data_IF_062427809056
#
_entry.id   IF_062427809056
#
_cell.length_a   1.000
_cell.length_b   1.000
_cell.length_c   1.000
_cell.angle_alpha   90.00
_cell.angle_beta   90.00
_cell.angle_gamma   90.00
#
_symmetry.space_group_name_H-M   'P 1'
#
loop_
_entity.id
_entity.type
_entity.pdbx_description
1 polymer ?
#
# COMPACT_ATOMS: atom_id res chain seq x y z
N UNK A 1 19.75 5.25 14.89
CA UNK A 1 19.03 6.33 15.00
C UNK A 1 18.20 6.70 15.88
N UNK A 2 18.30 7.00 16.62
CA UNK A 2 17.03 7.12 17.67
C UNK A 2 16.10 7.97 17.53
N UNK A 3 14.68 7.79 16.95
CA UNK A 3 13.63 8.58 16.94
C UNK A 3 12.68 8.65 17.81
N UNK A 4 12.61 9.79 18.51
CA UNK A 4 11.69 10.17 19.33
C UNK A 4 10.21 9.78 18.44
N UNK A 5 9.42 8.77 19.30
CA UNK A 5 7.73 8.93 19.36
C UNK A 5 7.16 9.43 19.53
N UNK A 6 6.57 10.65 19.08
CA UNK A 6 5.57 11.89 20.02
C UNK A 6 3.83 10.92 19.84
N UNK A 7 3.51 10.40 20.51
CA UNK A 7 2.38 9.99 21.13
C UNK A 7 1.02 11.02 20.30
N UNK A 8 0.32 10.57 19.87
CA UNK A 8 -1.30 11.51 20.37
C UNK A 8 -1.58 11.76 21.74
N UNK A 9 -2.73 12.59 21.90
CA UNK A 9 -2.54 13.15 23.29
C UNK A 9 -4.11 12.41 23.44
N UNK A 10 -4.01 12.07 24.71
CA UNK A 10 -5.19 11.43 25.51
C UNK A 10 -6.53 11.79 25.03
N UNK A 11 -7.38 11.24 24.95
CA UNK A 11 -8.81 11.88 24.76
C UNK A 11 -9.46 12.55 25.93
N UNK A 12 -9.37 12.37 27.46
CA UNK A 12 -9.52 13.63 28.34
C UNK A 12 -8.83 14.79 27.73
N UNK A 13 -7.32 14.57 27.75
CA UNK A 13 -6.69 15.76 27.67
C UNK A 13 -6.88 16.62 26.46
N UNK A 14 -7.97 15.86 25.23
CA UNK A 14 -7.89 16.26 24.23
C UNK A 14 -9.24 16.90 23.98
N UNK A 15 -10.13 16.48 24.68
CA UNK A 15 -11.20 17.13 25.06
C UNK A 15 -11.66 18.19 26.12
N UNK A 16 -10.20 18.29 27.57
CA UNK A 16 -10.66 19.30 27.95
C UNK A 16 -9.60 20.36 27.42
N UNK A 17 -8.68 20.49 26.70
CA UNK A 17 -8.06 21.42 25.49
C UNK A 17 -9.20 21.79 24.52
N UNK A 18 -9.69 21.11 23.96
CA UNK A 18 -10.82 21.60 23.28
C UNK A 18 -12.38 22.07 23.64
N UNK A 19 -12.57 22.21 25.01
CA UNK A 19 -13.19 22.56 25.76
C UNK A 19 -12.94 24.05 26.08
N UNK A 20 -11.55 24.45 27.14
CA UNK A 20 -10.82 25.46 27.29
C UNK A 20 -10.32 26.04 26.20
N UNK A 21 -10.11 25.91 24.88
CA UNK A 21 -9.85 26.71 24.04
C UNK A 21 -11.18 27.37 22.70
N UNK A 22 -12.16 26.29 22.95
CA UNK A 22 -13.60 26.90 22.70
C UNK A 22 -14.45 28.06 23.66
N UNK A 23 -14.24 27.96 24.87
CA UNK A 23 -14.36 29.10 25.67
C UNK A 23 -14.16 30.48 25.63
N UNK A 24 -12.21 29.95 24.86
CA UNK A 24 -11.64 31.42 24.83
C UNK A 24 -11.95 31.71 23.77
N UNK A 25 -12.17 31.01 22.42
CA UNK A 25 -12.53 31.55 21.11
C UNK A 25 -13.64 32.18 20.78
N UNK A 26 -14.63 31.45 21.33
CA UNK A 26 -16.17 32.12 21.38
C UNK A 26 -17.18 32.74 22.07
N UNK A 27 -16.33 32.59 23.71
CA UNK A 27 -17.10 32.59 25.10
C UNK A 27 -18.77 32.09 24.94
N UNK A 28 -18.06 30.36 24.70
CA UNK A 28 -19.63 30.11 24.99
C UNK A 28 -19.18 28.22 25.64
N UNK A 29 -20.00 27.32 25.77
CA UNK A 29 -19.70 26.42 26.31
C UNK A 29 -20.05 24.94 25.01
N UNK A 30 -19.15 24.59 25.18
CA UNK A 30 -19.25 23.64 24.14
C UNK A 30 -19.58 21.56 24.25
N UNK A 31 -20.58 21.57 23.87
CA UNK A 31 -21.98 20.16 24.20
C UNK A 31 -20.95 19.23 24.65
N UNK A 32 -21.25 18.66 25.63
CA UNK A 32 -19.90 17.59 25.51
C UNK A 32 -19.87 16.02 25.10
N UNK A 33 -21.17 15.63 24.78
CA UNK A 33 -21.54 14.85 23.83
C UNK A 33 -20.76 14.91 22.44
N UNK A 34 -20.64 16.58 21.77
CA UNK A 34 -20.05 16.68 20.76
C UNK A 34 -18.49 16.28 20.80
N UNK A 35 -18.07 16.76 21.99
CA UNK A 35 -16.35 16.87 21.88
C UNK A 35 -15.98 14.94 22.22
N UNK A 36 -16.63 14.11 22.59
CA UNK A 36 -16.19 12.87 22.89
C UNK A 36 -16.64 12.14 20.96
N UNK A 37 -17.68 12.81 20.62
CA UNK A 37 -17.81 12.27 19.04
C UNK A 37 -16.42 13.26 18.16
N UNK A 38 -16.12 13.97 18.25
CA UNK A 38 -14.91 14.33 17.63
C UNK A 38 -14.31 13.96 17.59
N UNK A 39 -13.49 13.56 18.67
CA UNK A 39 -12.48 12.70 19.32
C UNK A 39 -12.48 11.29 18.43
N UNK A 40 -13.66 10.32 18.82
CA UNK A 40 -14.23 9.26 17.74
C UNK A 40 -13.97 9.63 16.31
N UNK A 41 -13.77 10.82 15.97
CA UNK A 41 -13.32 10.77 15.05
C UNK A 41 -12.12 11.31 13.73
N UNK A 42 -11.05 11.91 14.86
CA UNK A 42 -10.22 12.35 14.60
C UNK A 42 -8.64 12.16 15.23
N UNK A 43 -9.21 11.48 16.28
CA UNK A 43 -8.73 11.01 17.45
C UNK A 43 -7.43 12.20 18.31
N UNK A 44 -6.02 11.46 18.98
CA UNK A 44 -5.37 12.57 19.67
C UNK A 44 -4.70 13.53 18.89
N UNK A 45 -4.41 12.91 17.23
CA UNK A 45 -3.54 13.90 16.85
C UNK A 45 -3.40 15.69 16.91
N UNK A 46 -2.47 16.14 17.81
CA UNK A 46 -2.24 17.81 17.84
C UNK A 46 -2.65 18.51 16.69
N UNK A 47 -1.97 18.03 15.55
CA UNK A 47 -2.41 19.31 14.32
C UNK A 47 -4.28 19.16 14.03
N UNK A 48 -4.82 17.94 14.47
CA UNK A 48 -6.00 18.08 14.24
C UNK A 48 -6.81 18.36 15.12
N UNK A 49 -6.22 18.47 16.17
CA UNK A 49 -6.74 19.16 17.67
C UNK A 49 -7.03 20.36 17.37
N UNK A 50 -5.44 21.29 17.46
CA UNK A 50 -5.25 22.55 16.68
C UNK A 50 -6.47 23.05 15.40
N UNK A 51 -6.71 22.46 14.70
CA UNK A 51 -6.56 22.56 13.10
C UNK A 51 -8.89 22.66 13.59
N UNK A 52 -9.35 21.66 14.79
CA UNK A 52 -10.61 21.72 14.89
C UNK A 52 -10.85 23.15 15.85
N UNK A 53 -9.93 23.27 16.55
CA UNK A 53 -9.83 24.32 18.29
C UNK A 53 -10.21 25.56 17.55
N UNK A 54 -9.95 26.18 15.91
CA UNK A 54 -10.05 27.46 15.29
C UNK A 54 -11.28 27.40 14.58
N UNK A 55 -12.46 26.48 14.71
CA UNK A 55 -13.00 25.96 13.90
C UNK A 55 -14.46 26.59 14.42
N UNK A 56 -15.21 27.25 13.53
CA UNK A 56 -16.65 27.54 14.16
C UNK A 56 -17.53 26.25 13.84
N UNK A 57 -17.47 25.35 12.72
CA UNK A 57 -18.39 24.56 12.87
C UNK A 57 -17.18 23.34 12.23
N UNK A 58 -17.46 22.38 13.97
CA UNK A 58 -15.75 21.98 14.23
C UNK A 58 -16.89 20.43 13.15
N UNK A 59 -17.99 19.86 13.40
CA UNK A 59 -18.50 18.87 12.71
C UNK A 59 -17.87 18.89 10.46
N UNK A 60 -17.96 19.85 10.12
CA UNK A 60 -17.50 20.13 9.15
C UNK A 60 -15.82 19.71 8.90
N UNK A 61 -14.64 20.34 9.94
CA UNK A 61 -13.74 20.39 10.10
C UNK A 61 -13.24 18.67 10.36
N UNK A 62 -13.82 17.97 10.96
CA UNK A 62 -13.72 16.86 11.43
C UNK A 62 -13.95 16.14 10.56
N UNK A 63 -14.99 16.04 9.10
CA UNK A 63 -14.99 15.77 8.02
C UNK A 63 -14.00 16.21 7.13
N UNK A 64 -13.42 17.25 7.05
CA UNK A 64 -13.10 17.46 6.14
C UNK A 64 -11.51 17.11 5.86
N UNK A 65 -10.98 16.55 7.26
CA UNK A 65 -10.28 16.11 7.53
C UNK A 65 -9.83 14.79 7.70
N UNK A 66 -10.81 14.20 7.54
CA UNK A 66 -11.76 12.64 7.19
C UNK A 66 -10.61 12.60 5.63
N UNK A 67 -11.51 13.25 5.21
CA UNK A 67 -11.60 13.50 3.69
C UNK A 67 -10.47 13.62 3.21
N UNK A 68 -9.66 14.93 3.63
CA UNK A 68 -8.47 15.04 3.03
C UNK A 68 -7.08 13.82 3.36
N UNK A 69 -7.58 12.94 4.65
CA UNK A 69 -6.85 11.56 5.03
C UNK A 69 -7.08 10.42 3.83
N UNK A 70 -8.38 10.52 3.27
CA UNK A 70 -8.73 9.27 2.70
C UNK A 70 -8.12 10.41 0.99
N UNK A 71 -8.29 11.21 0.83
CA UNK A 71 -7.87 11.64 -0.56
C UNK A 71 -6.19 11.64 -0.47
N UNK A 72 -5.56 11.37 0.48
CA UNK A 72 -4.16 11.61 0.69
C UNK A 72 -4.09 9.49 0.45
N UNK A 73 -4.14 8.76 1.36
CA UNK A 73 -4.58 7.54 1.35
C UNK A 73 -4.49 7.18 -0.86
N UNK A 74 -5.80 7.52 -1.47
CA UNK A 74 -6.03 7.26 -2.68
C UNK A 74 -4.64 7.79 -3.17
N UNK A 75 -4.71 9.18 -3.11
CA UNK A 75 -3.66 9.63 -4.08
C UNK A 75 -2.36 9.40 -4.05
N UNK A 76 -2.09 8.22 -2.75
CA UNK A 76 0.10 7.28 -2.64
C UNK A 76 -0.38 6.18 -2.97
N UNK A 77 -1.17 5.54 -3.03
CA UNK A 77 -1.63 3.50 -2.82
C UNK A 77 -2.33 3.30 -3.43
N UNK A 78 -3.35 4.24 -4.46
CA UNK A 78 -4.53 3.61 -5.25
C UNK A 78 -4.16 2.83 -6.20
N UNK A 79 -4.66 1.37 -6.21
CA UNK A 79 -4.48 0.36 -7.33
C UNK A 79 -5.01 0.48 -8.54
N UNK A 80 -4.40 0.28 -9.35
CA UNK A 80 -4.61 0.03 -11.40
C UNK A 80 -5.60 -0.64 -11.53
N UNK A 81 -5.70 -1.85 -11.04
CA UNK A 81 -6.19 -3.42 -12.00
C UNK A 81 -5.53 -3.79 -12.83
N UNK A 82 -6.44 -4.83 -14.03
CA UNK A 82 -6.20 -5.27 -14.81
C UNK A 82 -4.72 -4.80 -15.56
N UNK A 83 -5.42 -3.29 -15.84
CA UNK A 83 -4.98 -2.14 -17.02
C UNK A 83 -3.72 -1.80 -16.64
N UNK A 84 -3.08 -2.37 -15.64
CA UNK A 84 -1.98 -1.33 -15.31
C UNK A 84 -0.79 -1.69 -16.04
N UNK A 85 -0.06 -0.68 -16.35
CA UNK A 85 1.03 -0.68 -17.38
C UNK A 85 2.30 -1.06 -16.87
N UNK A 86 3.47 -2.22 -17.13
CA UNK A 86 4.59 -2.64 -16.74
C UNK A 86 5.69 -1.61 -16.03
N UNK A 87 6.12 -0.20 -16.27
CA UNK A 87 6.39 0.21 -16.07
C UNK A 87 6.04 1.37 -14.65
N UNK A 88 4.67 0.61 -14.32
CA UNK A 88 3.89 1.07 -12.74
C UNK A 88 4.56 -0.35 -11.91
N UNK A 89 5.16 -1.02 -11.99
CA UNK A 89 4.91 -2.10 -11.03
C UNK A 89 5.94 -2.17 -10.10
N UNK A 90 6.61 -1.47 -9.80
CA UNK A 90 7.38 -1.07 -8.51
C UNK A 90 6.35 -0.07 -7.74
N UNK A 91 5.90 0.86 -8.33
CA UNK A 91 4.87 1.57 -7.47
C UNK A 91 3.86 1.22 -7.16
N UNK A 92 3.41 0.07 -7.88
CA UNK A 92 2.06 -0.92 -7.57
C UNK A 92 2.06 -2.11 -6.81
N UNK A 93 3.45 -2.40 -6.51
CA UNK A 93 4.09 -3.69 -5.33
C UNK A 93 3.53 -2.64 -4.08
N UNK A 94 4.36 -1.33 -4.15
CA UNK A 94 3.93 -0.79 -2.75
C UNK A 94 2.46 -0.32 -2.70
N UNK A 95 1.78 -0.12 -3.49
CA UNK A 95 0.09 0.20 -3.59
C UNK A 95 -0.66 -1.01 -2.81
N UNK A 96 -0.19 -2.66 -3.36
CA UNK A 96 -0.74 -3.46 -3.22
C UNK A 96 -0.83 -3.74 -1.60
N UNK A 97 0.61 -3.89 -1.35
CA UNK A 97 1.05 -3.87 0.52
C UNK A 97 0.17 -2.95 1.17
N UNK A 98 0.30 -1.54 0.62
CA UNK A 98 -0.73 -0.69 1.87
C UNK A 98 -1.97 -0.90 1.57
N UNK A 99 -2.93 -1.42 0.32
CA UNK A 99 -4.15 -1.91 0.89
C UNK A 99 -4.15 -3.55 1.24
N UNK A 100 -3.24 -4.22 0.91
CA UNK A 100 -3.11 -5.22 2.39
C UNK A 100 -3.60 -5.23 3.66
N UNK A 101 -2.28 -3.98 4.21
CA UNK A 101 -2.18 -3.97 5.62
C UNK A 101 -3.40 -3.33 5.96
N UNK A 102 -4.17 -2.17 5.11
CA UNK A 102 -5.72 -1.76 5.13
C UNK A 102 -6.44 -2.23 5.55
N UNK A 103 -6.70 -3.46 4.67
CA UNK A 103 -7.70 -4.38 5.09
C UNK A 103 -7.30 -5.44 6.28
N UNK A 104 -6.26 -5.84 6.55
CA UNK A 104 -5.83 -6.64 7.56
C UNK A 104 -6.15 -5.37 8.85
N UNK A 105 -5.90 -4.53 9.09
CA UNK A 105 -6.66 -3.10 10.05
C UNK A 105 -7.67 -3.75 10.18
N UNK A 106 -8.46 -3.31 9.05
CA UNK A 106 -10.06 -3.04 9.64
C UNK A 106 -10.71 -4.54 9.83
N UNK A 107 -9.68 -5.71 9.21
CA UNK A 107 -10.07 -6.89 9.77
C UNK A 107 -10.01 -7.02 11.21
N UNK A 108 -9.05 -6.61 11.46
CA UNK A 108 -8.42 -6.70 13.19
C UNK A 108 -9.26 -5.69 14.21
N UNK A 109 -10.00 -4.55 13.34
CA UNK A 109 -11.02 -3.45 14.23
C UNK A 109 -12.55 -4.52 14.33
N UNK A 110 -12.79 -5.27 13.72
CA UNK A 110 -13.99 -5.85 13.64
C UNK A 110 -14.02 -7.18 14.66
N UNK A 111 -12.90 -7.35 14.81
CA UNK A 111 -12.38 -8.70 15.33
C UNK A 111 -12.33 -8.39 16.93
N UNK A 112 -11.87 -6.80 17.51
CA UNK A 112 -11.90 -6.44 18.61
C UNK A 112 -12.81 -6.74 19.41
N UNK A 113 -13.19 -7.27 20.71
CA UNK A 113 -13.90 -7.49 21.55
C UNK A 113 -14.19 -6.12 22.17
N UNK A 114 -13.58 -5.17 22.37
CA UNK A 114 -14.05 -3.92 23.02
C UNK A 114 -13.73 -2.38 22.59
N UNK A 115 -14.46 -1.63 21.71
CA UNK A 115 -14.40 -0.59 22.00
C UNK A 115 -13.69 -0.05 22.28
N UNK A 116 -12.48 0.30 23.10
CA UNK A 116 -11.87 0.83 23.79
C UNK A 116 -11.08 2.16 22.45
N UNK A 117 -11.39 3.40 22.64
CA UNK A 117 -11.05 4.86 21.29
C UNK A 117 -9.39 3.86 20.81
N UNK A 118 -8.68 2.61 20.78
CA UNK A 118 -7.59 2.33 20.16
C UNK A 118 -7.63 2.00 18.83
N UNK A 119 -6.71 2.35 18.09
CA UNK A 119 -6.49 1.94 16.57
C UNK A 119 -6.07 0.54 16.81
N UNK A 120 -6.46 -0.08 15.60
CA UNK A 120 -6.19 -1.68 15.60
C UNK A 120 -4.74 -1.28 15.19
N UNK A 121 -4.06 -2.82 15.98
CA UNK A 121 -2.78 -3.01 15.61
C UNK A 121 -2.19 -4.46 15.13
N UNK A 122 -1.29 -4.64 14.00
CA UNK A 122 -0.48 -5.69 13.63
C UNK A 122 1.03 -5.63 14.22
N UNK A 123 1.42 -7.08 14.69
CA UNK A 123 3.02 -6.61 15.14
C UNK A 123 3.42 -6.60 13.42
N UNK A 124 5.01 -5.90 13.67
CA UNK A 124 5.84 -5.90 12.10
C UNK A 124 5.85 -6.57 11.59
N UNK A 125 6.60 -8.08 12.24
CA UNK A 125 6.89 -9.68 11.62
C UNK A 125 5.49 -9.29 10.58
N UNK A 126 4.27 -9.50 10.77
CA UNK A 126 3.09 -10.23 10.81
C UNK A 126 2.68 -9.03 9.78
N UNK A 127 3.27 -8.02 9.87
CA UNK A 127 2.77 -6.56 8.54
C UNK A 127 3.67 -7.20 7.29
N UNK A 128 4.93 -7.45 7.50
CA UNK A 128 5.60 -7.44 6.49
C UNK A 128 5.46 -9.36 5.78
N UNK A 129 5.25 -10.18 6.66
CA UNK A 129 4.69 -11.57 5.70
C UNK A 129 3.24 -11.41 5.45
N UNK A 130 2.43 -9.99 5.46
CA UNK A 130 1.31 -9.76 5.29
C UNK A 130 1.82 -8.99 3.69
N UNK A 131 2.62 -8.37 3.52
CA UNK A 131 3.31 -7.79 2.33
C UNK A 131 4.16 -8.03 1.86
N UNK A 132 4.32 -9.88 2.04
CA UNK A 132 5.96 -10.41 1.23
C UNK A 132 7.20 -9.34 1.26
N UNK A 133 7.14 -8.53 1.69
CA UNK A 133 8.37 -7.66 1.92
C UNK A 133 8.64 -6.91 3.13
N UNK A 134 9.78 -7.03 3.41
CA UNK A 134 10.33 -6.45 4.97
C UNK A 134 10.20 -4.28 4.66
N UNK A 135 10.29 -3.91 4.03
CA UNK A 135 11.14 -2.85 3.62
C UNK A 135 9.65 -1.82 3.31
N UNK A 136 8.48 -2.43 3.23
CA UNK A 136 7.25 -1.79 2.42
C UNK A 136 7.18 -0.95 3.89
N UNK A 137 7.12 -1.53 5.08
CA UNK A 137 6.43 -0.60 6.26
C UNK A 137 6.92 0.07 6.79
N UNK A 138 8.41 0.52 6.41
CA UNK A 138 8.61 1.76 7.07
C UNK A 138 8.36 2.66 5.90
N UNK A 139 8.82 2.21 4.64
CA UNK A 139 7.71 3.00 3.62
C UNK A 139 6.83 4.20 3.65
N UNK A 140 5.80 2.96 4.11
CA UNK A 140 4.19 3.63 4.48
C UNK A 140 4.28 4.62 5.53
N UNK A 141 5.43 3.81 6.45
CA UNK A 141 5.69 5.09 7.89
C UNK A 141 6.00 6.14 7.75
N UNK A 142 6.83 6.82 6.95
CA UNK A 142 7.71 7.55 6.41
C UNK A 142 6.34 8.98 5.39
N UNK A 143 5.06 7.95 4.39
CA UNK A 143 4.40 8.48 4.00
C UNK A 143 2.88 9.04 5.09
N UNK A 144 3.04 8.22 6.30
CA UNK A 144 1.92 9.15 7.09
C UNK A 144 0.58 8.20 6.85
N UNK A 145 1.14 7.23 6.04
CA UNK A 145 -0.01 6.24 6.02
C UNK A 145 -0.25 4.97 7.37
N UNK A 146 0.59 4.49 7.48
CA UNK A 146 0.69 3.54 9.09
C UNK A 146 1.53 4.24 10.06
N UNK A 147 1.86 4.02 11.20
CA UNK A 147 2.21 3.94 12.28
C UNK A 147 2.96 2.99 12.46
N UNK A 148 4.56 2.77 13.08
CA UNK A 148 5.50 2.24 13.93
C UNK A 148 5.79 2.43 14.97
N UNK A 149 5.20 1.95 15.99
CA UNK A 149 5.60 2.27 17.23
C UNK A 149 7.02 1.36 18.01
N UNK A 150 6.91 1.87 19.27
CA UNK A 150 8.31 1.84 19.91
C UNK A 150 8.50 -0.18 20.21
N UNK A 151 7.21 -0.79 20.40
CA UNK A 151 6.74 -1.91 20.34
C UNK A 151 6.87 -2.90 18.51
N UNK A 152 6.98 -2.36 17.74
CA UNK A 152 6.69 -2.71 16.57
C UNK A 152 5.18 -3.39 16.57
N UNK A 153 4.64 -2.02 16.84
CA UNK A 153 3.08 -2.38 16.46
C UNK A 153 2.71 -1.42 15.21
N UNK A 154 2.35 -1.57 14.16
CA UNK A 154 1.91 -1.42 13.07
C UNK A 154 0.51 -0.85 13.09
N UNK A 155 -0.25 0.39 13.30
CA UNK A 155 -1.55 0.52 13.13
C UNK A 155 -1.56 1.65 12.08
N UNK A 156 -2.60 2.18 12.14
CA UNK A 156 -2.97 3.08 10.47
C UNK A 156 -2.66 4.42 11.41
N UNK A 157 -2.08 5.58 10.62
CA UNK A 157 -1.01 6.31 11.11
C UNK A 157 -2.03 7.32 12.11
N UNK A 158 -3.34 7.56 11.73
CA UNK A 158 -4.27 8.56 12.82
C UNK A 158 -5.83 7.79 12.24
N UNK A 159 -6.61 8.10 13.27
CA UNK A 159 -8.03 7.74 13.43
C UNK A 159 -8.92 8.39 11.95
N UNK A 160 -8.69 9.29 11.13
CA UNK A 160 -9.37 9.67 10.29
C UNK A 160 -8.68 8.54 9.12
N UNK A 161 -7.13 7.75 9.15
CA UNK A 161 -6.43 7.36 8.16
C UNK A 161 -7.41 5.85 8.44
N UNK A 162 -7.60 5.38 9.54
CA UNK A 162 -8.38 4.24 9.83
C UNK A 162 -9.70 4.24 8.70
N UNK A 163 -10.58 5.14 9.24
CA UNK A 163 -11.23 5.62 8.58
C UNK A 163 -11.30 5.79 7.07
N UNK A 164 -10.34 6.01 6.78
CA UNK A 164 -10.03 5.98 4.85
C UNK A 164 -10.09 4.90 4.71
N UNK A 165 -8.76 3.75 5.69
CA UNK A 165 -9.10 2.56 5.44
C UNK A 165 -10.37 1.52 5.22
N UNK A 166 -11.47 2.15 6.01
CA UNK A 166 -12.45 1.37 5.88
C UNK A 166 -13.73 2.19 5.12
N UNK A 167 -13.31 2.83 4.47
CA UNK A 167 -14.14 3.43 3.76
C UNK A 167 -13.60 2.99 2.09
N UNK A 168 -12.22 2.93 1.82
CA UNK A 168 -11.93 2.15 0.74
C UNK A 168 -11.87 0.87 0.50
N UNK A 169 -11.83 0.07 1.96
CA UNK A 169 -11.89 -1.28 1.91
C UNK A 169 -13.72 -1.98 1.99
N UNK A 170 -14.62 -0.70 1.93
CA UNK A 170 -15.56 -1.13 1.84
C UNK A 170 -16.39 -0.53 0.45
N UNK A 171 -15.74 -0.21 -0.22
CA UNK A 171 -15.95 0.29 -1.66
C UNK A 171 -16.32 -1.01 -2.71
N UNK A 172 -17.28 -0.95 -2.99
CA UNK A 172 -17.85 -2.15 -4.18
C UNK A 172 -16.32 -2.59 -5.11
N UNK A 173 -16.32 -3.66 -5.32
CA UNK A 173 -15.54 -3.94 -6.60
C UNK A 173 -14.00 -3.91 -5.85
N UNK A 174 -13.67 -2.75 -4.90
CA UNK A 174 -12.22 -3.14 -4.03
C UNK A 174 -11.76 -4.49 -4.09
N UNK A 175 -12.18 -5.51 -3.54
CA UNK A 175 -11.44 -6.76 -3.56
C UNK A 175 -11.42 -7.27 -5.01
N UNK A 176 -12.38 -7.24 -6.11
CA UNK A 176 -11.80 -7.87 -7.37
C UNK A 176 -10.89 -6.37 -7.72
N UNK A 177 -10.42 -5.53 -7.87
CA UNK A 177 -9.43 -4.70 -8.32
C UNK A 177 -8.33 -4.99 -7.45
N UNK A 178 -8.27 -5.36 -6.37
CA UNK A 178 -6.78 -5.53 -5.67
C UNK A 178 -6.42 -7.12 -6.44
N UNK A 179 -7.41 -7.83 -6.45
CA UNK A 179 -6.96 -9.15 -7.12
C UNK A 179 -6.32 -9.19 -8.27
N UNK A 180 -7.17 -8.40 -9.13
CA UNK A 180 -6.86 -8.12 -10.54
C UNK A 180 -5.35 -7.26 -11.07
N UNK A 181 -4.91 -6.60 -9.71
CA UNK A 181 -3.94 -5.80 -9.62
C UNK A 181 -2.78 -6.79 -9.50
N UNK A 182 -3.00 -7.44 -8.58
CA UNK A 182 -1.83 -8.41 -7.76
C UNK A 182 -1.43 -9.30 -8.78
N UNK A 183 -2.72 -10.00 -9.69
CA UNK A 183 -2.29 -11.02 -10.83
C UNK A 183 -2.34 -10.43 -11.81
N UNK A 184 -2.11 -9.19 -12.24
CA UNK A 184 -1.14 -8.33 -13.29
C UNK A 184 0.01 -7.84 -12.94
N UNK A 185 0.21 -7.68 -11.91
CA UNK A 185 1.77 -7.43 -11.26
C UNK A 185 2.79 -9.08 -11.43
N UNK A 186 1.98 -9.98 -10.57
CA UNK A 186 2.53 -11.41 -10.78
C UNK A 186 2.57 -12.04 -12.65
N UNK A 187 1.88 -11.61 -12.88
CA UNK A 187 1.78 -11.83 -14.37
C UNK A 187 3.21 -10.94 -15.29
N UNK A 188 3.54 -10.01 -14.87
CA UNK A 188 4.97 -9.31 -15.49
C UNK A 188 6.01 -9.16 -14.80
N UNK A 189 5.92 -9.58 -13.58
CA UNK A 189 7.43 -10.11 -12.85
C UNK A 189 7.46 -11.96 -13.11
N UNK A 190 6.21 -12.89 -13.67
CA UNK A 190 6.47 -13.83 -14.39
C UNK A 190 7.24 -13.75 -15.85
N UNK A 191 7.08 -12.82 -16.54
CA UNK A 191 7.60 -12.86 -17.79
C UNK A 191 9.23 -12.08 -17.55
N UNK A 192 9.52 -11.47 -16.26
CA UNK A 192 11.07 -11.24 -16.22
C UNK A 192 11.65 -12.79 -15.61
N UNK A 193 10.90 -13.10 -15.14
CA UNK A 193 11.77 -14.64 -14.88
C UNK A 193 12.22 -15.59 -15.92
N UNK A 194 11.17 -14.91 -16.94
CA UNK A 194 11.74 -16.14 -18.10
C UNK A 194 12.94 -15.74 -18.94
N UNK A 195 13.23 -16.62 -19.08
CA UNK A 195 14.62 -16.65 -20.12
C UNK A 195 14.32 -16.75 -21.12
N UNK A 196 14.71 -15.47 -22.27
CA UNK A 196 14.09 -15.47 -23.12
C UNK A 196 15.38 -15.83 -24.64
N UNK A 197 15.61 -16.58 -25.16
CA UNK A 197 16.52 -16.97 -26.18
C UNK A 197 16.22 -16.02 -27.41
N UNK A 198 16.49 -15.00 -28.51
CA UNK A 198 16.31 -14.12 -29.26
C UNK A 198 17.39 -14.35 -30.09
N UNK A 199 17.02 -15.05 -31.12
CA UNK A 199 18.04 -15.55 -32.23
C UNK A 199 17.22 -14.37 -33.54
N UNK A 200 18.27 -13.48 -33.88
CA UNK A 200 18.09 -12.32 -35.26
C UNK A 200 19.16 -13.46 -36.31
N UNK A 201 18.76 -14.00 -37.44
CA UNK A 201 19.52 -14.49 -38.56
C UNK A 201 18.70 -15.31 -39.31
N UNK A 202 17.84 -15.04 -39.99
CA UNK A 202 17.37 -15.61 -41.11
C UNK A 202 17.46 -15.36 -42.77
N UNK A 203 18.92 -14.49 -42.68
CA UNK A 203 19.27 -14.28 -44.22
C UNK A 203 19.34 -14.88 -44.70
N UNK A 204 19.53 -15.21 -46.51
CA UNK A 204 19.33 -16.41 -47.35
C UNK A 204 19.44 -17.74 -46.95
N UNK A 205 18.18 -17.89 -46.15
CA UNK A 205 17.56 -19.04 -46.27
C UNK A 205 18.52 -20.24 -44.74
N UNK A 206 19.25 -19.30 -43.82
CA UNK A 206 19.25 -19.96 -42.94
C UNK A 206 18.63 -20.71 -42.10
N UNK A 207 18.78 -21.99 -41.44
CA UNK A 207 17.56 -22.91 -40.67
C UNK A 207 18.34 -22.81 -39.48
N UNK A 208 17.72 -22.26 -38.16
CA UNK A 208 17.60 -23.25 -37.00
C UNK A 208 17.36 -24.13 -36.49
N UNK A 209 17.93 -25.60 -36.15
CA UNK A 209 17.53 -27.10 -35.94
C UNK A 209 17.34 -26.68 -34.10
N UNK A 210 16.33 -27.21 -33.23
CA UNK A 210 16.09 -27.34 -32.20
C UNK A 210 16.37 -29.09 -32.40
N UNK A 211 17.33 -29.89 -31.32
CA UNK A 211 17.05 -31.19 -30.96
C UNK A 211 17.25 -31.24 -29.41
N UNK A 212 16.53 -32.74 -29.26
CA UNK A 212 16.79 -33.05 -27.51
C UNK A 212 17.71 -33.98 -27.31
N UNK A 213 18.66 -33.74 -26.75
CA UNK A 213 19.38 -34.76 -26.58
C UNK A 213 19.35 -35.21 -25.38
N UNK A 214 19.67 -36.88 -25.54
CA UNK A 214 20.34 -37.04 -23.59
C UNK A 214 21.14 -37.44 -23.60
N UNK A 215 21.55 -36.55 -22.38
CA UNK A 215 22.88 -36.65 -21.69
C UNK A 215 23.25 -38.04 -21.03
N UNK A 216 24.71 -38.09 -20.48
CA UNK A 216 25.69 -39.19 -20.47
C UNK A 216 24.72 -39.55 -19.18
N UNK A 217 23.90 -39.13 -18.38
CA UNK A 217 23.36 -39.45 -16.90
C UNK A 217 22.09 -39.12 -17.00
N UNK A 218 21.42 -39.08 -18.47
CA UNK A 218 19.58 -39.01 -18.49
C UNK A 218 19.24 -37.87 -18.00
N UNK A 219 20.38 -36.30 -18.11
CA UNK A 219 19.86 -35.47 -17.92
C UNK A 219 19.04 -35.26 -20.42
N UNK A 220 18.10 -34.29 -19.86
CA UNK A 220 17.40 -33.75 -21.01
C UNK A 220 18.31 -32.82 -21.81
N UNK A 221 19.02 -32.57 -22.37
CA UNK A 221 19.58 -31.25 -23.15
C UNK A 221 18.95 -30.50 -24.67
N UNK A 222 18.81 -29.73 -24.64
CA UNK A 222 18.29 -29.29 -25.63
C UNK A 222 19.16 -28.25 -26.72
N UNK A 223 19.54 -28.52 -27.52
CA UNK A 223 20.81 -28.42 -28.54
C UNK A 223 19.68 -27.75 -29.65
N UNK A 224 20.48 -26.29 -29.89
CA UNK A 224 19.90 -25.26 -30.44
C UNK A 224 21.41 -25.15 -31.41
N UNK A 225 20.76 -25.43 -33.02
CA UNK A 225 21.61 -25.23 -34.15
C UNK A 225 21.25 -24.16 -34.75
N UNK A 226 22.56 -23.55 -35.43
CA UNK A 226 22.60 -22.38 -36.76
C UNK A 226 22.94 -23.25 -37.70
N UNK A 227 22.41 -23.70 -38.47
CA UNK A 227 22.84 -23.84 -40.19
C UNK A 227 22.92 -22.80 -41.43
N UNK A 228 24.13 -22.54 -41.43
CA UNK A 228 24.33 -21.19 -42.67
C UNK A 228 24.06 -22.20 -43.93
N UNK A 229 23.61 -21.16 -44.43
CA UNK A 229 23.59 -21.70 -46.29
C UNK A 229 24.98 -22.21 -46.96
N UNK A 230 25.13 -22.74 -47.61
CA UNK A 230 26.47 -22.98 -47.92
C UNK A 230 26.14 -21.69 -49.41
N UNK A 231 27.12 -20.33 -48.81
CA UNK A 231 27.46 -19.50 -50.15
C UNK A 231 28.35 -20.15 -51.02
N UNK A 232 27.54 -20.27 -52.13
CA UNK A 232 28.41 -20.99 -53.82
C UNK A 232 29.09 -19.58 -54.27
N UNK A 233 30.29 -19.18 -53.74
CA UNK A 233 31.11 -17.84 -54.23
C UNK A 233 31.30 -18.41 -55.76
N UNK A 234 30.62 -18.19 -56.70
CA UNK A 234 30.90 -17.67 -57.95
C UNK A 234 32.01 -17.22 -58.14
N UNK A 235 33.15 -17.50 -58.27
CA UNK A 235 34.29 -16.59 -58.70
C UNK A 235 33.96 -16.45 -60.62
N UNK A 236 33.64 -15.85 -60.62
CA UNK A 236 33.90 -15.14 -62.39
C UNK A 236 35.08 -14.48 -62.50
N UNK A 237 35.67 -15.22 -63.19
CA UNK A 237 36.88 -14.42 -64.24
C UNK A 237 36.20 -12.99 -64.67
#
# INVERSE_FOLDING_TARGET
MNVLNVRDITVDLAVQSLKEYWLHAFWEEAPVETLERIYSMVGGRLSFVDEIAKSRDILKTCESICERERRWFLKKCWILGKNMHEGAKEHQEYCIAAMTIAQALVKQEKDQKSPNSELPGIPLHKAQELMTRADLPEKLNQMNIISIDDNDIVTASSVPMQSAFRAVCSEDGFKKKLKATTDRLNEIVSLERTTEITMKDLVNDGQYEISKERGIRGEKNIRISYRKPLSYSSWSW
#
